data_IF_141603364568
#
_entry.id   IF_141603364568
#
_cell.length_a   1.000
_cell.length_b   1.000
_cell.length_c   1.000
_cell.angle_alpha   90.00
_cell.angle_beta   90.00
_cell.angle_gamma   90.00
#
_symmetry.space_group_name_H-M   'P 1'
#
loop_
_entity.id
_entity.type
_entity.pdbx_description
1 polymer ?
#
# COMPACT_ATOMS: atom_id res chain seq x y z
N UNK A 1 11.92 16.57 -15.95
CA UNK A 1 11.27 15.45 -15.96
C UNK A 1 10.88 14.94 -17.25
N UNK A 2 11.31 14.23 -17.34
CA UNK A 2 10.96 13.40 -19.15
C UNK A 2 9.46 13.49 -19.80
N UNK A 3 8.71 12.82 -18.33
CA UNK A 3 7.43 12.80 -18.49
C UNK A 3 6.76 14.13 -18.36
N UNK A 4 7.07 15.07 -17.88
CA UNK A 4 6.54 16.89 -18.00
C UNK A 4 7.21 17.02 -19.48
N UNK A 5 8.23 16.67 -19.92
CA UNK A 5 8.63 17.34 -21.57
C UNK A 5 7.70 17.15 -22.82
N UNK A 6 7.05 14.77 -22.34
CA UNK A 6 6.36 14.76 -23.27
C UNK A 6 4.93 15.51 -23.12
N UNK A 7 4.06 15.87 -21.82
CA UNK A 7 2.81 16.47 -21.82
C UNK A 7 2.73 17.35 -23.23
N UNK A 8 3.73 17.57 -23.47
CA UNK A 8 3.71 18.96 -24.42
C UNK A 8 2.82 18.55 -25.92
N UNK A 9 3.37 17.01 -26.44
CA UNK A 9 3.01 17.02 -27.24
C UNK A 9 1.74 15.93 -27.80
N UNK A 10 1.42 16.71 -28.07
CA UNK A 10 -0.34 16.49 -28.35
C UNK A 10 -0.52 14.65 -29.02
N UNK A 11 0.35 13.95 -29.67
CA UNK A 11 0.23 12.61 -29.44
C UNK A 11 0.23 12.02 -28.30
N UNK A 12 0.52 12.20 -27.05
CA UNK A 12 0.94 11.27 -26.30
C UNK A 12 -0.08 11.65 -24.82
N UNK A 13 -0.64 10.63 -24.49
CA UNK A 13 -1.29 10.71 -23.17
C UNK A 13 -0.76 10.17 -21.72
N UNK A 14 -0.42 10.80 -21.05
CA UNK A 14 0.16 10.83 -19.63
C UNK A 14 -0.98 10.17 -18.61
N UNK A 15 -0.93 8.86 -18.69
CA UNK A 15 -1.58 8.68 -17.53
C UNK A 15 -0.44 8.46 -16.17
N UNK A 16 -1.34 9.89 -15.22
CA UNK A 16 -0.59 10.10 -14.12
C UNK A 16 -0.97 9.58 -12.70
N UNK A 17 -0.58 8.44 -12.60
CA UNK A 17 -1.07 7.71 -11.65
C UNK A 17 -1.08 7.98 -10.37
N UNK A 18 -0.41 9.18 -9.74
CA UNK A 18 -0.71 10.21 -8.64
C UNK A 18 -1.74 11.13 -8.85
N UNK A 19 -2.40 11.46 -9.63
CA UNK A 19 -3.90 12.56 -9.79
C UNK A 19 -4.73 11.48 -10.48
N UNK A 20 -5.12 10.82 -11.40
CA UNK A 20 -5.79 9.84 -11.85
C UNK A 20 -6.46 8.94 -10.87
N UNK A 21 -7.86 9.65 -10.80
CA UNK A 21 -8.77 8.67 -9.28
C UNK A 21 -9.25 7.66 -10.12
N UNK A 22 -9.02 7.36 -11.23
CA UNK A 22 -9.25 5.34 -11.86
C UNK A 22 -8.35 4.52 -11.04
N UNK A 23 -7.24 4.90 -10.65
CA UNK A 23 -6.33 4.36 -9.88
C UNK A 23 -6.85 3.27 -8.26
N UNK A 24 -7.33 5.24 -7.27
CA UNK A 24 -8.19 4.89 -6.55
C UNK A 24 -9.29 4.14 -6.61
N UNK A 25 -10.42 4.36 -7.48
CA UNK A 25 -11.66 3.65 -7.60
C UNK A 25 -11.20 2.12 -7.93
N UNK A 26 -10.49 1.92 -8.58
CA UNK A 26 -10.00 0.35 -8.88
C UNK A 26 -10.23 -0.35 -7.32
N UNK A 27 -9.41 0.02 -6.67
CA UNK A 27 -8.63 -0.39 -5.18
C UNK A 27 -10.24 -0.47 -4.10
N UNK A 28 -11.02 0.70 -4.30
CA UNK A 28 -12.02 1.48 -3.54
C UNK A 28 -12.68 -0.40 -4.11
N UNK A 29 -12.82 -0.66 -5.37
CA UNK A 29 -14.18 -1.29 -5.51
C UNK A 29 -13.58 -2.96 -5.41
N UNK A 30 -12.92 -3.01 -6.62
CA UNK A 30 -12.23 -4.55 -7.11
C UNK A 30 -11.18 -5.01 -5.64
N UNK A 31 -10.26 -4.70 -5.52
CA UNK A 31 -9.35 -4.73 -4.33
C UNK A 31 -10.08 -4.90 -2.89
N UNK A 32 -11.09 -4.12 -2.71
CA UNK A 32 -12.17 -4.46 -1.26
C UNK A 32 -12.83 -5.42 -1.54
N UNK A 33 -13.52 -5.31 -2.60
CA UNK A 33 -14.43 -6.90 -2.77
C UNK A 33 -13.90 -7.71 -2.50
N UNK A 34 -12.24 -7.66 -3.21
CA UNK A 34 -11.60 -9.40 -3.11
C UNK A 34 -11.41 -9.48 -1.19
N UNK A 35 -10.65 -8.83 -0.79
CA UNK A 35 -10.30 -8.87 0.59
C UNK A 35 -11.92 -8.71 1.40
N UNK A 36 -12.74 -8.56 0.98
CA UNK A 36 -14.18 -8.64 1.90
C UNK A 36 -14.09 -10.09 1.74
N UNK A 37 -14.25 -10.52 0.52
CA UNK A 37 -14.83 -11.96 0.25
C UNK A 37 -13.78 -13.12 0.97
N UNK A 38 -12.42 -12.68 0.79
CA UNK A 38 -11.17 -13.90 1.53
C UNK A 38 -11.72 -13.48 3.01
N UNK A 39 -11.75 -12.74 3.86
CA UNK A 39 -12.02 -12.68 5.34
C UNK A 39 -13.46 -13.08 5.68
N UNK A 40 -14.62 -13.59 4.53
CA UNK A 40 -15.80 -13.76 4.80
C UNK A 40 -15.56 -15.62 4.42
N UNK A 41 -14.94 -15.85 3.42
CA UNK A 41 -14.79 -17.46 3.52
C UNK A 41 -14.01 -18.09 4.47
N UNK A 42 -12.94 -16.98 5.66
CA UNK A 42 -12.45 -17.47 6.35
C UNK A 42 -13.23 -17.24 7.77
N UNK A 43 -14.32 -16.91 7.74
CA UNK A 43 -15.28 -16.75 9.01
C UNK A 43 -14.75 -15.65 9.87
N UNK A 44 -13.84 -14.82 9.61
CA UNK A 44 -13.10 -14.00 10.11
C UNK A 44 -13.47 -12.05 10.63
N UNK A 45 -13.45 -12.00 11.35
CA UNK A 45 -13.83 -10.26 11.59
C UNK A 45 -12.49 -9.50 10.58
N UNK A 46 -12.96 -8.67 10.28
CA UNK A 46 -12.29 -7.44 9.86
C UNK A 46 -11.48 -6.41 10.39
N UNK A 47 -9.92 -6.69 11.12
CA UNK A 47 -9.55 -6.02 11.79
C UNK A 47 -8.80 -4.86 11.55
N UNK A 48 -8.15 -4.80 10.29
CA UNK A 48 -7.07 -3.60 9.76
C UNK A 48 -6.86 -3.81 8.21
N UNK A 49 -7.13 -3.26 7.55
CA UNK A 49 -6.38 -3.19 5.85
C UNK A 49 -5.07 -2.28 6.01
N UNK A 50 -3.98 -2.92 5.47
CA UNK A 50 -2.95 -2.24 5.75
C UNK A 50 -1.85 -2.05 4.50
N UNK A 51 -1.68 -0.91 3.97
CA UNK A 51 -1.26 -0.67 2.77
C UNK A 51 -0.23 0.30 2.80
N UNK A 52 1.07 -0.34 2.25
CA UNK A 52 2.73 0.90 2.03
C UNK A 52 2.02 1.94 1.11
N UNK A 53 2.88 3.08 0.61
CA UNK A 53 1.99 4.05 -0.03
C UNK A 53 2.83 4.30 -1.11
N UNK A 54 2.74 4.12 -2.21
CA UNK A 54 3.22 4.30 -3.66
C UNK A 54 2.12 5.43 -3.78
N UNK A 55 1.68 5.34 -5.22
CA UNK A 55 0.41 6.08 -5.40
C UNK A 55 -0.64 6.62 -4.96
N UNK A 56 -1.05 5.65 -4.10
CA UNK A 56 -2.05 5.77 -2.92
C UNK A 56 -3.65 4.88 -3.36
N UNK A 57 -3.18 4.26 -4.53
CA UNK A 57 -4.40 3.74 -5.06
C UNK A 57 -4.69 2.62 -3.85
N UNK A 58 -4.14 1.48 -3.71
CA UNK A 58 -4.65 0.23 -2.90
C UNK A 58 -4.89 0.88 -1.48
N UNK A 59 -4.71 1.74 -0.99
CA UNK A 59 -5.05 2.45 0.28
C UNK A 59 -6.49 2.62 0.82
N UNK A 60 -7.46 2.64 -0.65
CA UNK A 60 -8.40 3.12 -0.62
C UNK A 60 -9.38 1.65 -0.42
N UNK A 61 -8.83 0.66 -1.16
CA UNK A 61 -9.73 -0.81 -0.46
C UNK A 61 -10.25 -0.51 1.14
N UNK A 62 -9.60 -0.32 1.83
CA UNK A 62 -9.65 -0.21 3.58
C UNK A 62 -10.94 1.07 3.80
N UNK A 63 -10.59 1.96 3.01
CA UNK A 63 -11.98 3.14 3.31
C UNK A 63 -13.25 2.17 2.50
N UNK A 64 -13.29 1.51 1.56
CA UNK A 64 -14.03 0.57 1.36
C UNK A 64 -14.68 -0.43 1.91
N UNK A 65 -13.69 -1.42 3.04
CA UNK A 65 -14.45 -2.44 3.73
C UNK A 65 -14.55 -1.45 5.20
N UNK A 66 -14.66 -0.59 5.45
CA UNK A 66 -14.79 0.05 6.42
C UNK A 66 -16.61 0.60 6.44
N UNK A 67 -16.71 0.66 5.40
CA UNK A 67 -18.72 0.77 4.86
C UNK A 67 -19.18 -0.42 5.20
N UNK A 68 -18.54 -1.81 5.34
CA UNK A 68 -19.01 -3.19 5.45
C UNK A 68 -18.75 -3.46 7.19
N UNK A 69 -17.45 -2.73 7.63
CA UNK A 69 -16.69 -2.81 8.77
C UNK A 69 -16.43 -1.93 9.67
N UNK A 70 -17.07 -1.16 10.10
CA UNK A 70 -16.70 0.11 10.83
C UNK A 70 -15.22 -0.12 11.85
N UNK A 71 -15.28 -1.14 12.22
CA UNK A 71 -13.87 -0.95 13.57
C UNK A 71 -12.95 -1.81 13.32
N UNK A 72 -12.71 -2.03 11.32
CA UNK A 72 -12.19 -1.80 10.92
C UNK A 72 -10.63 -0.50 10.81
N UNK A 73 -9.53 -1.13 10.85
CA UNK A 73 -8.53 0.58 11.01
C UNK A 73 -8.05 0.20 9.60
N UNK A 74 -7.59 1.69 9.03
CA UNK A 74 -6.95 1.67 7.44
C UNK A 74 -5.69 2.13 8.02
N UNK A 75 -4.26 1.65 7.65
CA UNK A 75 -3.16 1.68 8.09
C UNK A 75 -1.83 2.00 6.60
N UNK A 76 -1.81 3.05 6.78
CA UNK A 76 -0.79 3.63 5.63
C UNK A 76 0.72 3.36 5.97
N UNK A 77 1.19 2.94 5.46
CA UNK A 77 2.59 2.54 5.87
C UNK A 77 4.27 3.28 4.79
N UNK A 78 4.79 3.69 5.36
CA UNK A 78 5.86 4.50 4.64
C UNK A 78 6.91 4.24 5.19
N UNK A 79 8.67 4.20 4.50
CA UNK A 79 9.83 3.60 5.09
C UNK A 79 10.56 4.84 6.41
N UNK A 80 11.10 4.46 6.96
CA UNK A 80 11.53 5.29 8.24
C UNK A 80 12.74 6.10 7.73
N UNK A 81 13.42 5.23 6.69
CA UNK A 81 14.74 6.40 5.70
C UNK A 81 14.08 7.07 5.07
N UNK A 82 12.71 7.37 4.99
CA UNK A 82 11.99 8.46 4.05
C UNK A 82 10.59 8.91 4.34
N UNK A 83 10.49 9.41 5.65
CA UNK A 83 8.95 9.66 6.27
C UNK A 83 8.22 10.85 5.74
N UNK A 84 6.91 10.37 4.88
CA UNK A 84 6.63 11.60 4.00
C UNK A 84 5.57 12.07 5.12
N UNK A 85 4.69 11.33 5.80
CA UNK A 85 3.50 11.58 6.59
C UNK A 85 3.98 11.84 7.53
N UNK A 86 4.92 11.01 8.28
CA UNK A 86 5.16 10.96 9.69
C UNK A 86 5.84 12.24 10.18
N UNK A 87 6.83 13.04 9.49
CA UNK A 87 7.32 13.74 10.02
C UNK A 87 8.01 14.58 8.56
N UNK A 88 7.21 14.93 7.45
CA UNK A 88 7.80 15.48 6.22
C UNK A 88 9.54 15.11 6.00
N UNK A 89 9.30 14.12 6.60
CA UNK A 89 10.92 13.68 5.84
C UNK A 89 11.72 13.68 4.64
N UNK A 90 13.20 13.75 4.82
CA UNK A 90 13.31 12.88 3.44
C UNK A 90 14.37 12.35 3.11
N UNK A 91 14.90 11.47 2.43
CA UNK A 91 16.23 10.23 2.39
C UNK A 91 16.00 9.41 1.06
N UNK A 92 16.47 8.45 1.56
CA UNK A 92 16.45 7.35 0.45
C UNK A 92 16.29 5.84 1.11
N UNK A 93 15.31 5.15 0.24
CA UNK A 93 15.25 3.82 0.98
C UNK A 93 15.31 2.77 -0.18
N UNK A 94 15.13 1.57 0.17
CA UNK A 94 15.22 0.43 -0.68
C UNK A 94 14.11 -0.09 -1.24
N UNK A 95 12.77 0.17 -0.03
CA UNK A 95 11.86 -0.41 -0.63
C UNK A 95 11.23 0.19 -1.97
N UNK A 96 11.85 -0.77 -2.92
CA UNK A 96 10.54 -0.29 -4.38
C UNK A 96 9.52 0.17 -4.26
N UNK A 97 8.89 0.62 -4.96
CA UNK A 97 7.62 1.10 -4.83
C UNK A 97 6.60 1.63 -3.89
N UNK A 98 7.03 2.80 -3.10
CA UNK A 98 6.40 3.00 -2.41
C UNK A 98 7.48 4.51 -1.89
N UNK A 99 7.00 5.50 -1.10
CA UNK A 99 7.66 6.15 -0.92
C UNK A 99 8.45 7.24 -1.25
N UNK A 100 7.32 8.01 -2.15
CA UNK A 100 7.84 8.94 -3.23
C UNK A 100 7.49 10.40 -2.89
N UNK A 101 8.06 10.51 -1.44
CA UNK A 101 7.92 11.85 -1.32
C UNK A 101 7.65 13.09 -1.29
N UNK A 102 6.34 12.71 -1.28
CA UNK A 102 5.19 13.71 -1.51
C UNK A 102 3.74 12.83 -1.15
N UNK A 103 2.66 13.45 -0.47
CA UNK A 103 1.37 13.07 -0.31
C UNK A 103 0.65 13.10 -1.64
N UNK A 104 0.53 12.05 -2.62
CA UNK A 104 -0.24 11.89 -3.86
C UNK A 104 -2.03 12.89 -3.69
N UNK A 105 -2.31 13.23 -4.91
CA UNK A 105 -3.57 13.41 -4.67
C UNK A 105 -4.53 12.90 -4.60
N UNK A 106 -4.72 11.35 -5.20
CA UNK A 106 -5.82 10.50 -5.30
C UNK A 106 -6.01 9.72 -3.42
N UNK A 107 -4.83 10.29 -2.96
CA UNK A 107 -4.72 9.53 -1.49
C UNK A 107 -5.40 10.33 -0.31
N UNK A 108 -6.78 9.63 -0.17
CA UNK A 108 -8.01 10.25 0.81
C UNK A 108 -7.38 9.65 2.40
N UNK A 109 -6.27 10.46 2.89
CA UNK A 109 -5.67 10.60 4.24
C UNK A 109 -6.97 10.95 5.27
N UNK A 110 -8.02 12.03 4.79
CA UNK A 110 -9.55 11.68 5.89
C UNK A 110 -8.99 10.13 6.45
N UNK A 111 -9.64 9.09 5.61
CA UNK A 111 -9.79 7.60 5.74
C UNK A 111 -9.01 6.72 6.45
N UNK A 112 -7.67 7.68 6.45
CA UNK A 112 -6.58 6.42 7.11
C UNK A 112 -6.71 6.79 8.62
N UNK A 113 -6.28 5.60 9.92
CA UNK A 113 -6.09 5.75 11.03
C UNK A 113 -5.11 5.78 11.78
N UNK A 114 -4.50 5.05 11.42
CA UNK A 114 -2.84 4.70 11.91
C UNK A 114 -1.94 4.82 10.50
N UNK A 115 -0.56 5.70 10.86
CA UNK A 115 0.63 5.38 10.14
C UNK A 115 1.18 4.84 10.73
N UNK A 116 2.08 3.96 10.38
CA UNK A 116 3.44 2.94 10.66
C UNK A 116 4.46 3.34 9.67
N UNK A 117 5.74 3.40 10.31
CA UNK A 117 6.94 3.90 9.89
C UNK A 117 7.72 1.65 9.22
N UNK A 118 7.91 1.25 9.04
CA UNK A 118 9.05 -0.06 8.60
C UNK A 118 10.47 0.31 8.01
N UNK A 119 11.40 -0.49 8.51
CA UNK A 119 12.58 0.05 8.24
C UNK A 119 12.97 -0.98 6.90
N UNK A 120 13.39 0.02 6.41
CA UNK A 120 14.18 -0.73 4.94
C UNK A 120 14.81 -2.00 5.30
N UNK A 121 15.98 -2.20 6.05
CA UNK A 121 16.61 -3.28 5.88
C UNK A 121 16.18 -4.40 6.46
N UNK A 122 15.25 -4.20 7.65
CA UNK A 122 14.62 -5.08 7.75
C UNK A 122 13.39 -5.69 6.93
N UNK A 123 12.84 -4.97 5.65
CA UNK A 123 12.89 -5.73 4.56
C UNK A 123 13.11 -6.40 3.94
N UNK A 124 14.46 -5.71 3.61
CA UNK A 124 15.68 -6.85 2.92
C UNK A 124 15.62 -8.14 3.30
N UNK A 125 16.01 -7.98 4.71
CA UNK A 125 16.40 -9.19 5.50
C UNK A 125 14.84 -9.90 5.59
N UNK A 126 13.62 -9.67 5.78
CA UNK A 126 12.85 -10.47 5.84
C UNK A 126 12.44 -11.11 4.37
N UNK A 127 12.58 -10.19 3.55
CA UNK A 127 12.48 -11.33 1.87
C UNK A 127 13.76 -12.25 1.68
N UNK A 128 14.77 -11.63 2.25
CA UNK A 128 15.86 -13.28 1.85
C UNK A 128 15.22 -14.16 2.50
N UNK A 129 14.77 -14.38 4.02
CA UNK A 129 14.48 -15.25 5.25
C UNK A 129 13.03 -15.78 4.01
N UNK A 130 12.26 -15.18 3.73
CA UNK A 130 10.89 -15.75 2.90
C UNK A 130 11.50 -16.35 1.91
N UNK A 131 12.43 -16.00 1.01
CA UNK A 131 12.87 -16.54 0.04
C UNK A 131 13.61 -17.87 0.06
N UNK A 132 14.45 -17.56 1.09
CA UNK A 132 15.78 -18.95 1.06
C UNK A 132 15.64 -19.72 2.46
N UNK A 133 14.77 -19.14 3.55
CA UNK A 133 14.50 -20.09 4.96
C UNK A 133 13.06 -20.74 5.24
N UNK A 134 12.31 -21.32 4.04
CA UNK A 134 11.39 -22.28 4.63
C UNK A 134 11.42 -23.18 5.70
N UNK A 135 12.56 -23.75 5.21
CA UNK A 135 12.92 -24.95 6.32
C UNK A 135 13.06 -23.95 7.80
N UNK A 136 13.82 -23.07 8.00
CA UNK A 136 13.97 -22.43 9.34
C UNK A 136 12.25 -21.86 9.81
N UNK A 137 11.55 -21.06 8.92
CA UNK A 137 10.09 -20.98 9.39
C UNK A 137 9.30 -22.05 9.37
N UNK A 138 9.42 -23.70 9.07
CA UNK A 138 8.83 -24.67 9.15
C UNK A 138 8.89 -25.01 10.60
N UNK A 139 10.49 -24.93 11.12
CA UNK A 139 10.80 -25.45 12.28
C UNK A 139 10.42 -24.26 13.64
N UNK A 140 10.09 -23.08 12.97
CA UNK A 140 9.56 -21.82 14.23
C UNK A 140 8.21 -22.25 14.50
N UNK A 141 7.09 -23.46 13.58
CA UNK A 141 6.10 -23.51 13.56
C UNK A 141 5.16 -23.03 12.41
N UNK A 142 5.44 -22.51 11.24
CA UNK A 142 5.15 -22.52 10.35
C UNK A 142 4.36 -23.40 9.83
N UNK A 143 3.56 -23.80 9.09
CA UNK A 143 3.14 -24.84 7.88
C UNK A 143 4.31 -25.13 7.26
N UNK A 144 4.91 -26.44 6.61
CA UNK A 144 6.30 -26.75 5.94
C UNK A 144 5.74 -26.13 4.51
N UNK A 145 3.95 -26.94 4.14
CA UNK A 145 3.77 -26.52 2.35
C UNK A 145 3.47 -24.86 2.49
N UNK A 146 3.07 -24.48 3.79
CA UNK A 146 2.79 -22.73 3.13
C UNK A 146 3.80 -22.08 3.00
N UNK A 147 4.87 -22.40 4.37
CA UNK A 147 6.26 -21.85 4.32
C UNK A 147 7.28 -21.86 3.01
N UNK A 148 6.77 -23.08 2.43
CA UNK A 148 7.44 -23.24 0.97
C UNK A 148 6.30 -22.26 0.01
N UNK A 149 5.39 -22.34 0.09
CA UNK A 149 4.40 -21.35 -0.57
C UNK A 149 4.95 -19.80 -1.01
N UNK A 150 5.32 -19.32 0.23
CA UNK A 150 5.85 -18.13 0.26
C UNK A 150 6.94 -17.67 -0.65
N UNK A 151 7.84 -19.02 -1.20
CA UNK A 151 9.35 -18.41 -2.27
C UNK A 151 8.62 -18.18 -3.77
N UNK A 152 9.19 -17.09 -3.82
CA UNK A 152 8.81 -15.84 -5.26
C UNK A 152 7.39 -15.23 -4.84
N UNK A 153 6.91 -15.81 -3.99
CA UNK A 153 5.32 -14.67 -3.15
C UNK A 153 5.57 -13.64 -3.33
N UNK A 154 6.56 -13.06 -2.82
CA UNK A 154 6.91 -11.65 -2.08
C UNK A 154 8.14 -10.43 -2.93
N UNK A 155 7.59 -9.38 -2.97
CA UNK A 155 8.73 -8.50 -3.12
C UNK A 155 8.67 -7.84 -2.07
N UNK A 156 9.96 -6.50 -1.86
CA UNK A 156 10.70 -6.16 -1.28
C UNK A 156 9.22 -5.02 0.09
N UNK A 157 8.56 -4.76 -0.60
CA UNK A 157 7.01 -3.75 -0.13
C UNK A 157 6.04 -4.94 0.24
N UNK A 158 5.66 -6.11 -0.30
CA UNK A 158 5.07 -7.16 -0.16
C UNK A 158 5.41 -7.70 1.54
N UNK A 159 6.55 -7.63 1.84
CA UNK A 159 7.67 -7.53 3.13
C UNK A 159 6.73 -6.68 3.94
N UNK A 160 7.15 -5.22 3.32
CA UNK A 160 7.05 -3.79 3.95
C UNK A 160 5.50 -4.05 4.77
N UNK A 161 4.79 -4.50 4.39
CA UNK A 161 3.41 -4.51 3.84
C UNK A 161 2.58 -5.75 5.54
N UNK A 162 3.94 -6.66 5.41
CA UNK A 162 3.78 -7.56 6.70
C UNK A 162 4.13 -7.38 8.30
N UNK A 163 5.08 -6.46 7.65
CA UNK A 163 5.68 -6.19 9.30
C UNK A 163 5.03 -4.75 9.43
N UNK A 164 4.62 -4.30 8.89
CA UNK A 164 3.33 -3.17 8.93
C UNK A 164 1.98 -4.03 9.65
N UNK A 165 1.82 -4.79 8.91
CA UNK A 165 0.59 -5.99 9.62
C UNK A 165 1.04 -6.19 10.71
N UNK A 166 1.91 -6.47 11.35
CA UNK A 166 2.32 -7.29 12.81
C UNK A 166 2.38 -5.98 13.63
N UNK A 167 2.84 -4.74 13.41
CA UNK A 167 2.78 -3.84 13.80
C UNK A 167 1.67 -3.17 14.34
N UNK A 168 0.63 -2.95 13.27
CA UNK A 168 -0.86 -2.87 13.61
C UNK A 168 -1.43 -3.88 14.31
N UNK A 169 -1.55 -5.15 14.02
CA UNK A 169 -2.23 -6.17 15.00
C UNK A 169 -1.84 -6.12 16.75
N UNK A 170 -0.60 -5.73 16.52
CA UNK A 170 -0.34 -5.18 18.15
C UNK A 170 -0.35 -4.17 18.32
N UNK A 171 -0.50 -3.32 17.72
CA UNK A 171 -1.20 -1.64 18.20
C UNK A 171 -2.65 -1.96 18.61
N UNK A 172 -3.19 -2.07 18.10
CA UNK A 172 -4.78 -2.16 18.13
C UNK A 172 -5.04 -3.50 18.88
N UNK A 173 -4.36 -4.22 19.73
CA UNK A 173 -4.25 -5.84 19.98
C UNK A 173 -5.22 -6.38 19.50
N UNK A 174 -5.19 -6.71 18.45
CA UNK A 174 -6.19 -7.54 17.48
C UNK A 174 -5.96 -9.09 17.87
N UNK A 175 -7.09 -9.77 17.95
CA UNK A 175 -7.16 -10.91 18.24
C UNK A 175 -7.56 -12.37 17.27
N UNK A 176 -6.90 -13.08 17.63
CA UNK A 176 -6.84 -14.46 16.75
C UNK A 176 -8.15 -14.52 15.65
N UNK A 177 -9.20 -13.80 15.93
CA UNK A 177 -10.20 -13.88 14.92
C UNK A 177 -10.76 -12.89 14.54
N UNK A 178 -9.69 -12.12 14.27
CA UNK A 178 -9.67 -10.42 14.06
C UNK A 178 -8.35 -10.61 12.76
N UNK A 179 -8.97 -10.25 11.13
CA UNK A 179 -8.34 -10.18 10.11
C UNK A 179 -7.25 -8.61 9.80
N UNK A 180 -6.19 -8.93 9.88
CA UNK A 180 -5.34 -8.26 9.32
C UNK A 180 -4.94 -8.56 7.76
N UNK A 181 -5.81 -7.39 6.61
CA UNK A 181 -5.61 -7.64 5.60
C UNK A 181 -4.35 -6.71 5.01
N UNK A 182 -3.67 -7.06 3.91
CA UNK A 182 -2.80 -6.95 3.29
C UNK A 182 -2.46 -7.17 1.99
N UNK A 183 -1.51 -6.96 1.09
CA UNK A 183 -1.05 -7.28 -0.38
C UNK A 183 0.31 -7.05 -0.23
N UNK A 184 0.51 -8.70 -0.76
CA UNK A 184 1.84 -8.75 -1.54
C UNK A 184 1.74 -8.33 -2.93
N UNK A 185 2.67 -7.34 -3.02
CA UNK A 185 2.40 -6.11 -4.71
C UNK A 185 2.82 -7.22 -5.72
N UNK A 186 3.87 -7.64 -5.57
CA UNK A 186 4.50 -8.52 -6.79
C UNK A 186 4.90 -9.60 -6.29
N UNK A 187 6.09 -10.24 -6.77
CA UNK A 187 6.87 -11.37 -6.40
C UNK A 187 8.43 -10.95 -6.42
N UNK A 188 8.89 -12.23 -6.24
CA UNK A 188 10.33 -12.36 -6.17
C UNK A 188 11.33 -11.92 -7.29
N UNK A 189 10.93 -12.71 -8.89
CA UNK A 189 11.22 -12.45 -10.24
C UNK A 189 12.26 -11.40 -11.01
N UNK A 190 11.79 -10.22 -9.94
CA UNK A 190 11.82 -8.62 -9.94
C UNK A 190 13.32 -8.23 -9.14
N UNK A 191 13.85 -8.92 -8.01
CA UNK A 191 14.59 -8.30 -7.06
C UNK A 191 15.45 -9.82 -7.33
N UNK A 192 16.08 -10.68 -7.89
CA UNK A 192 17.52 -10.93 -7.70
C UNK A 192 18.63 -10.33 -7.41
N UNK A 193 18.46 -9.43 -8.31
CA UNK A 193 19.91 -7.84 -8.50
C UNK A 193 19.89 -8.03 -6.43
N UNK A 194 18.97 -6.91 -6.21
CA UNK A 194 18.48 -6.55 -4.90
C UNK A 194 19.11 -7.69 -3.62
N UNK A 195 18.65 -9.03 -4.06
CA UNK A 195 19.14 -10.04 -2.59
C UNK A 195 20.91 -10.63 -3.15
N UNK A 196 21.62 -10.22 -4.42
CA UNK A 196 22.71 -10.60 -4.41
C UNK A 196 23.58 -9.65 -3.79
N UNK A 197 23.27 -7.86 -3.83
CA UNK A 197 23.54 -7.10 -3.24
C UNK A 197 23.67 -6.81 -2.21
N UNK A 198 22.43 -7.97 -1.05
CA UNK A 198 22.56 -7.70 -0.20
C UNK A 198 23.64 -8.86 0.17
N UNK A 199 23.56 -9.87 -0.07
CA UNK A 199 24.71 -10.91 0.01
C UNK A 199 26.12 -10.41 0.01
N UNK A 200 26.35 -9.69 -1.03
CA UNK A 200 27.56 -8.63 -1.26
C UNK A 200 28.11 -8.01 -0.09
N UNK A 201 26.68 -7.50 0.81
CA UNK A 201 27.26 -6.77 1.81
C UNK A 201 27.19 -7.32 3.63
N UNK A 202 26.19 -7.95 3.18
CA UNK A 202 25.90 -9.00 4.16
C UNK A 202 26.99 -10.22 4.48
N UNK A 203 26.88 -11.24 3.54
CA UNK A 203 27.09 -12.32 3.24
C UNK A 203 26.18 -13.18 2.76
N UNK A 204 26.00 -14.18 2.38
CA UNK A 204 25.27 -15.21 2.16
C UNK A 204 24.29 -15.81 3.30
N UNK A 205 23.13 -15.42 3.51
CA UNK A 205 22.53 -16.46 4.74
C UNK A 205 22.49 -17.77 4.75
N UNK A 206 23.45 -18.60 5.88
CA UNK A 206 23.52 -19.56 6.32
C UNK A 206 22.18 -19.62 7.55
N UNK A 207 22.11 -20.59 8.16
CA UNK A 207 20.91 -21.29 9.28
C UNK A 207 20.81 -20.82 10.33
N UNK A 208 22.31 -19.95 10.65
CA UNK A 208 22.25 -19.39 12.30
C UNK A 208 21.75 -17.84 11.26
N UNK A 209 22.26 -17.34 10.76
CA UNK A 209 21.67 -15.91 10.04
C UNK A 209 20.08 -15.94 9.94
N UNK A 210 19.46 -16.87 9.38
CA UNK A 210 18.34 -17.32 9.07
C UNK A 210 17.38 -17.59 10.33
N UNK A 211 18.10 -17.36 11.61
CA UNK A 211 17.40 -18.06 12.55
C UNK A 211 17.40 -16.64 13.40
N UNK A 212 18.37 -15.85 13.18
CA UNK A 212 18.61 -14.37 13.66
C UNK A 212 17.40 -13.37 12.85
N UNK A 213 17.25 -13.69 11.78
CA UNK A 213 16.25 -13.12 10.94
C UNK A 213 14.55 -13.00 11.39
N UNK A 214 13.98 -14.49 11.92
CA UNK A 214 13.27 -14.56 12.37
C UNK A 214 13.16 -13.08 13.29
N UNK A 215 13.93 -12.62 14.49
CA UNK A 215 13.49 -11.20 14.77
C UNK A 215 13.12 -10.06 13.72
N UNK A 216 13.29 -10.00 12.77
CA UNK A 216 12.29 -8.96 11.81
C UNK A 216 11.03 -8.99 12.13
N UNK A 217 10.58 -10.42 11.79
CA UNK A 217 8.76 -10.75 12.18
C UNK A 217 8.33 -10.18 13.44
N UNK A 218 9.51 -11.16 14.38
CA UNK A 218 9.24 -11.33 16.15
C UNK A 218 9.20 -10.22 16.63
N UNK A 219 10.03 -9.25 16.71
CA UNK A 219 10.95 -8.64 17.21
C UNK A 219 10.32 -7.29 16.93
N UNK A 220 9.30 -6.85 15.63
CA UNK A 220 8.76 -5.89 15.88
C UNK A 220 7.92 -4.97 16.55
N UNK A 221 8.59 -4.10 16.80
CA UNK A 221 8.25 -2.76 18.53
C UNK A 221 6.86 -2.07 18.07
N UNK A 222 6.53 -1.21 19.03
CA UNK A 222 5.13 -0.38 18.30
C UNK A 222 6.11 1.11 18.07
N UNK A 223 7.25 1.27 17.59
CA UNK A 223 7.78 2.73 17.04
C UNK A 223 7.19 2.91 15.86
N UNK A 224 7.77 4.07 16.09
CA UNK A 224 7.20 4.85 13.84
C UNK A 224 6.03 4.44 14.08
N UNK A 225 4.76 5.23 14.98
CA UNK A 225 3.59 4.75 14.87
C UNK A 225 2.84 5.98 15.09
N UNK A 226 1.98 7.12 13.99
CA UNK A 226 1.73 7.86 14.45
C UNK A 226 0.17 7.60 14.25
N UNK A 227 -1.10 7.61 15.24
CA UNK A 227 -2.25 7.81 15.23
C UNK A 227 -2.74 9.13 14.19
N UNK A 228 -3.90 8.46 13.51
CA UNK A 228 -4.37 9.52 12.15
C UNK A 228 -5.45 10.43 13.23
N UNK A 229 -5.18 11.30 14.39
CA UNK A 229 -6.21 12.69 14.69
C UNK A 229 -6.21 13.23 13.26
N UNK A 230 -7.58 14.33 14.15
CA UNK A 230 -8.17 15.05 12.82
C UNK A 230 -7.03 16.11 12.50
N UNK A 231 -6.12 16.35 13.72
CA UNK A 231 -5.36 17.80 12.85
C UNK A 231 -3.87 17.06 12.35
N UNK A 232 -3.94 16.01 12.41
CA UNK A 232 -2.71 14.75 11.98
C UNK A 232 -3.22 14.72 10.82
N UNK A 233 -4.22 14.46 10.08
CA UNK A 233 -5.08 14.12 8.94
C UNK A 233 -4.86 15.45 8.31
N UNK A 234 -5.28 16.77 8.84
CA UNK A 234 -5.43 17.66 8.36
C UNK A 234 -3.98 18.37 7.86
N UNK A 235 -2.36 17.96 8.68
CA UNK A 235 -1.21 18.20 7.74
C UNK A 235 -1.05 17.39 7.13
N UNK A 236 -1.33 16.16 6.94
CA UNK A 236 -1.42 15.31 6.00
C UNK A 236 -1.76 15.87 4.16
N UNK A 237 -3.16 16.29 4.69
CA UNK A 237 -3.86 17.01 3.70
C UNK A 237 -3.24 18.36 3.24
N UNK A 238 -2.26 18.81 4.16
CA UNK A 238 -1.88 20.67 3.87
C UNK A 238 -0.72 20.07 2.57
N UNK A 239 0.09 18.66 3.00
CA UNK A 239 1.16 18.95 2.39
C UNK A 239 1.04 18.38 1.07
N UNK A 240 -0.19 18.09 0.41
CA UNK A 240 -0.97 18.31 -0.84
C UNK A 240 -0.33 19.55 -1.63
N UNK A 241 -0.40 20.80 -0.53
CA UNK A 241 -0.25 22.09 -1.27
C UNK A 241 0.66 22.38 -2.26
N UNK A 242 2.21 21.83 -1.74
CA UNK A 242 3.41 22.15 -2.26
C UNK A 242 3.59 21.37 -3.66
N UNK A 243 3.36 19.83 -3.56
CA UNK A 243 2.99 19.41 -4.56
C UNK A 243 2.17 19.52 -6.28
N UNK A 244 0.85 19.81 -5.19
CA UNK A 244 -0.30 19.66 -6.49
C UNK A 244 -0.76 21.31 -6.66
N UNK A 245 -0.63 22.27 -6.04
CA UNK A 245 -0.78 23.64 -6.10
C UNK A 245 0.18 24.40 -6.94
N UNK A 246 1.27 24.35 -5.74
CA UNK A 246 2.28 25.18 -6.34
C UNK A 246 3.00 25.08 -7.17
N UNK A 247 3.22 23.42 -7.80
CA UNK A 247 4.16 22.95 -9.12
C UNK A 247 3.04 22.27 -10.02
N UNK A 248 1.87 22.18 -9.97
CA UNK A 248 1.06 20.97 -10.73
C UNK A 248 0.02 21.63 -11.42
N UNK A 249 -0.47 23.05 -10.16
CA UNK A 249 -1.32 23.86 -11.07
C UNK A 249 -2.70 23.64 -10.69
N UNK A 250 -3.23 22.60 -9.78
CA UNK A 250 -4.27 22.14 -9.08
C UNK A 250 -4.89 23.53 -8.15
N UNK A 251 -6.29 23.77 -8.28
CA UNK A 251 -6.67 25.10 -7.18
C UNK A 251 -6.41 24.76 -6.02
N UNK A 252 -6.62 25.93 -5.08
CA UNK A 252 -6.66 25.79 -3.53
C UNK A 252 -7.78 25.50 -3.07
N UNK A 253 -9.21 25.60 -4.40
CA UNK A 253 -10.18 25.61 -3.95
C UNK A 253 -10.82 23.66 -4.36
N UNK A 254 -9.87 22.90 -4.99
CA UNK A 254 -9.62 21.69 -5.64
C UNK A 254 -9.03 20.68 -4.06
N UNK A 255 -8.39 21.28 -3.60
CA UNK A 255 -7.55 20.93 -2.47
C UNK A 255 -8.37 20.99 -1.39
N UNK A 256 -8.79 21.95 -1.41
CA UNK A 256 -10.21 22.22 0.13
C UNK A 256 -11.21 21.11 -0.20
N UNK A 257 -11.97 20.95 -1.38
CA UNK A 257 -12.89 20.30 -1.79
C UNK A 257 -12.95 18.77 -1.62
N UNK A 258 -11.52 18.58 -1.25
CA UNK A 258 -10.81 17.04 -0.77
C UNK A 258 -11.14 16.76 0.88
N UNK A 259 -11.77 18.13 1.53
CA UNK A 259 -12.00 17.76 2.81
C UNK A 259 -13.40 16.94 3.46
N UNK A 260 -14.13 17.64 2.44
CA UNK A 260 -15.64 17.28 2.51
C UNK A 260 -15.38 15.64 2.12
N UNK A 261 -16.33 14.82 2.66
CA UNK A 261 -16.24 13.68 2.34
C UNK A 261 -17.38 13.28 1.12
N UNK A 262 -18.53 14.26 1.09
CA UNK A 262 -19.10 14.06 -0.74
C UNK A 262 -18.09 14.50 -1.38
N UNK A 263 -16.73 14.95 -1.45
CA UNK A 263 -16.33 14.83 -2.97
C UNK A 263 -15.57 13.43 -3.07
N UNK A 264 -14.74 12.46 -2.17
CA UNK A 264 -14.28 11.27 -2.02
C UNK A 264 -15.38 10.29 -2.14
N UNK A 265 -17.28 10.34 -1.67
CA UNK A 265 -17.99 9.91 -2.41
C UNK A 265 -18.79 10.08 -3.78
N UNK A 266 -18.51 11.06 -3.80
CA UNK A 266 -18.58 11.59 -5.34
C UNK A 266 -17.92 10.54 -6.58
N UNK A 267 -16.88 10.64 -6.06
CA UNK A 267 -15.65 9.63 -6.69
C UNK A 267 -16.12 8.66 -7.05
N UNK A 268 -16.41 7.81 -5.94
CA UNK A 268 -16.48 6.29 -5.80
C UNK A 268 -17.79 5.90 -6.50
N UNK A 269 -18.94 6.95 -6.95
CA UNK A 269 -20.13 6.26 -7.60
C UNK A 269 -19.68 6.23 -8.80
N UNK A 270 -18.84 7.40 -9.36
CA UNK A 270 -18.41 7.30 -10.69
C UNK A 270 -18.45 5.82 -11.92
N UNK A 271 -17.49 5.21 -10.78
CA UNK A 271 -17.77 3.61 -10.94
C UNK A 271 -18.26 3.28 -11.91
N UNK A 272 -19.84 3.22 -11.34
CA UNK A 272 -21.58 2.49 -11.61
C UNK A 272 -21.22 3.39 -13.09
N UNK A 273 -21.18 4.52 -13.22
CA UNK A 273 -21.51 5.43 -14.52
C UNK A 273 -20.07 4.91 -15.82
N UNK A 274 -19.41 4.41 -15.06
CA UNK A 274 -18.26 4.60 -16.27
C UNK A 274 -18.63 3.29 -16.58
N UNK A 275 -18.80 2.09 -16.06
CA UNK A 275 -19.48 0.51 -16.15
C UNK A 275 -20.48 0.80 -17.10
N UNK A 276 -21.66 1.61 -16.74
CA UNK A 276 -22.68 1.44 -17.47
C UNK A 276 -22.53 1.63 -18.79
N UNK A 277 -21.28 3.01 -19.25
CA UNK A 277 -20.91 3.55 -20.69
C UNK A 277 -20.20 2.60 -21.19
N UNK A 278 -19.26 1.86 -20.61
CA UNK A 278 -18.56 0.40 -21.12
C UNK A 278 -19.54 -0.36 -21.81
N UNK A 279 -20.66 -0.96 -20.75
CA UNK A 279 -21.30 -1.81 -21.75
C UNK A 279 -22.56 -1.54 -22.99
N UNK A 280 -23.05 0.15 -22.75
CA UNK A 280 -23.48 0.67 -23.60
C UNK A 280 -22.53 0.46 -24.89
N UNK A 281 -21.51 0.94 -24.78
CA UNK A 281 -20.38 0.87 -26.07
C UNK A 281 -19.86 -0.42 -26.71
N UNK A 282 -20.43 -2.02 -25.80
CA UNK A 282 -19.85 -2.85 -25.80
C UNK A 282 -20.99 -3.42 -26.80
N UNK A 283 -22.66 -3.11 -25.79
CA UNK A 283 -23.85 -3.65 -26.68
C UNK A 283 -24.25 -2.51 -27.85
N UNK A 284 -23.78 -1.53 -27.97
CA UNK A 284 -24.10 -0.59 -29.10
C UNK A 284 -23.34 -0.79 -30.48
N UNK A 285 -22.01 -1.52 -29.93
CA UNK A 285 -20.82 -1.16 -31.02
C UNK A 285 -21.01 -2.12 -31.80
N UNK A 286 -22.21 -3.24 -31.94
CA UNK A 286 -22.82 -4.49 -32.90
C UNK A 286 -22.81 -4.14 -34.73
N UNK A 287 -22.77 -2.58 -34.32
CA UNK A 287 -23.50 -2.09 -36.43
C UNK A 287 -22.56 -1.23 -36.77
N UNK A 288 -21.51 -1.15 -37.20
CA UNK A 288 -20.97 0.05 -37.37
C UNK A 288 -19.04 -0.22 -38.06
N UNK A 289 -18.82 -1.53 -38.58
CA UNK A 289 -17.25 -1.26 -39.13
C UNK A 289 -17.89 -0.48 -40.70
N UNK A 290 -17.47 0.54 -40.89
CA UNK A 290 -17.51 1.12 -41.84
C UNK A 290 -16.22 2.07 -42.17
#
# INVERSE_FOLDING_TARGET
DKVRDLRGTAANRVLNQFEEFGNYRFHFHCTATAALEVVQDLGLGFGAFVSAMGSAGTIGAGEAVKRHHPGCATVAVEPVQCPTLFNVGFGTHRIEGIGDKHVTWIHNVWATDLLVCVDDQECLEGLELLQQGPDVLASEGVDAELAASWVDAFGISGVCNVLASIKAARYYGLGPKEAVVTVATDGFDRYPSVLERLHREQGTMNRDEARRRLSVFRGQKSDGILEATREVRRRWHNQKYFTWVEQQGKSVDDLRAQEDPAFWISHQERAKVIDRRIQERRTGGGGGRA
#
